data_IF_256713968166
#
_entry.id   IF_256713968166
#
_cell.length_a   1.000
_cell.length_b   1.000
_cell.length_c   1.000
_cell.angle_alpha   90.00
_cell.angle_beta   90.00
_cell.angle_gamma   90.00
#
_symmetry.space_group_name_H-M   'P 1'
#
loop_
_entity.id
_entity.type
_entity.pdbx_description
1 polymer ?
#
# COMPACT_ATOMS: atom_id res chain seq x y z
N UNK A 1 -16.26 13.06 -1.33
CA UNK A 1 -15.24 11.80 -1.18
C UNK A 1 -15.79 10.95 0.22
N UNK A 2 -16.49 10.47 0.60
CA UNK A 2 -17.09 9.74 0.96
C UNK A 2 -17.55 8.60 0.50
N UNK A 3 -17.71 8.81 -0.60
CA UNK A 3 -17.77 7.37 -1.87
C UNK A 3 -16.63 6.90 -1.81
N UNK A 4 -15.62 7.58 -2.29
CA UNK A 4 -14.13 6.91 -2.39
C UNK A 4 -14.06 5.78 -1.21
N UNK A 5 -14.04 6.16 0.15
CA UNK A 5 -14.12 5.69 1.36
C UNK A 5 -15.00 4.31 1.09
N UNK A 6 -16.25 4.12 0.59
CA UNK A 6 -17.02 3.55 0.02
C UNK A 6 -16.01 2.20 -0.89
N UNK A 7 -15.59 2.74 -1.65
CA UNK A 7 -15.29 2.21 -3.00
C UNK A 7 -13.79 0.85 -1.82
N UNK A 8 -12.97 1.75 -1.29
CA UNK A 8 -11.49 1.30 -0.52
C UNK A 8 -12.56 0.27 0.54
N UNK A 9 -13.32 0.09 0.84
CA UNK A 9 -13.99 -0.96 2.16
C UNK A 9 -14.25 -1.66 1.30
N UNK A 10 -14.94 -1.58 0.11
CA UNK A 10 -15.91 -2.78 -0.78
C UNK A 10 -14.43 -3.33 -1.72
N UNK A 11 -12.86 -2.85 -1.92
CA UNK A 11 -12.41 -3.75 -2.48
C UNK A 11 -11.19 -4.44 -1.43
N UNK A 12 -11.53 -3.64 -0.01
CA UNK A 12 -11.10 -4.69 0.96
C UNK A 12 -11.59 -5.98 0.88
N UNK A 13 -12.89 -6.01 0.68
CA UNK A 13 -13.64 -7.11 1.03
C UNK A 13 -13.39 -8.62 -0.39
N UNK A 14 -12.25 -8.46 -0.85
CA UNK A 14 -11.62 -8.80 -2.15
C UNK A 14 -10.74 -9.91 -1.43
N UNK A 15 -10.89 -11.38 -1.21
CA UNK A 15 -10.20 -12.45 -0.64
C UNK A 15 -8.46 -12.05 -1.03
N UNK A 16 -8.78 -11.35 -2.60
CA UNK A 16 -6.99 -11.09 -3.12
C UNK A 16 -6.41 -9.94 -2.71
N UNK A 17 -7.02 -8.83 -1.95
CA UNK A 17 -6.96 -7.41 -2.17
C UNK A 17 -6.65 -7.31 -0.21
N UNK A 18 -5.38 -6.57 0.26
CA UNK A 18 -5.27 -6.45 1.76
C UNK A 18 -4.82 -5.10 2.00
N UNK A 19 -5.81 -4.24 1.65
CA UNK A 19 -5.57 -2.60 1.91
C UNK A 19 -5.11 -2.50 3.34
N UNK A 20 -3.95 -1.77 3.71
CA UNK A 20 -3.89 -1.41 4.76
C UNK A 20 -3.33 0.02 5.01
N UNK A 21 -3.57 0.87 5.76
CA UNK A 21 -2.90 2.53 6.06
C UNK A 21 -2.00 2.36 7.03
N UNK A 22 -0.62 3.53 6.23
CA UNK A 22 -0.18 3.78 7.22
C UNK A 22 -0.38 4.84 7.47
N UNK A 23 -0.66 5.47 9.27
CA UNK A 23 -0.77 6.53 9.61
C UNK A 23 0.81 7.69 10.19
N UNK A 24 0.41 8.66 9.97
CA UNK A 24 1.27 9.24 9.78
C UNK A 24 1.97 9.93 10.86
N UNK A 25 1.56 9.05 12.08
CA UNK A 25 2.62 8.92 13.73
C UNK A 25 3.28 8.00 13.45
N UNK A 26 3.56 7.12 12.07
CA UNK A 26 4.33 5.50 12.35
C UNK A 26 5.85 6.30 12.21
N UNK A 27 6.51 7.55 12.38
CA UNK A 27 7.76 8.11 12.06
C UNK A 27 8.27 7.36 10.79
N UNK A 28 9.58 7.20 10.64
CA UNK A 28 10.08 7.07 9.00
C UNK A 28 9.61 5.65 8.73
N UNK A 29 9.89 5.57 7.52
CA UNK A 29 9.93 4.08 6.78
C UNK A 29 9.95 4.17 5.49
N UNK A 30 10.40 3.09 4.80
CA UNK A 30 10.42 3.27 3.38
C UNK A 30 9.85 3.52 1.97
N UNK A 31 8.43 3.48 2.32
CA UNK A 31 7.71 4.62 1.46
C UNK A 31 7.92 5.74 1.51
N UNK A 32 8.43 6.36 2.27
CA UNK A 32 8.68 8.13 2.65
C UNK A 32 9.88 8.64 1.19
N UNK A 33 10.54 7.71 0.80
CA UNK A 33 11.38 7.44 -0.16
C UNK A 33 11.03 7.89 -1.53
N UNK A 34 9.96 6.83 -2.12
CA UNK A 34 9.16 6.60 -3.30
C UNK A 34 8.17 5.46 -3.16
N UNK A 35 7.60 5.64 -4.09
CA UNK A 35 6.44 4.66 -4.53
C UNK A 35 6.99 3.62 -5.46
N UNK A 36 7.01 1.90 -5.30
CA UNK A 36 6.83 1.48 -5.78
C UNK A 36 5.73 -0.16 -6.09
N UNK A 37 6.37 -0.81 -7.15
CA UNK A 37 4.96 -2.00 -6.98
C UNK A 37 6.07 -3.24 -6.84
N UNK A 38 6.23 -4.18 -5.80
CA UNK A 38 6.65 -5.50 -6.09
C UNK A 38 5.33 -6.34 -6.61
N UNK A 39 5.90 -7.25 -8.02
CA UNK A 39 5.50 -7.85 -8.52
C UNK A 39 6.08 -9.74 -8.30
N UNK A 40 5.57 -10.28 -7.15
CA UNK A 40 5.99 -11.59 -7.35
C UNK A 40 4.70 -13.00 -7.70
N UNK A 41 5.25 -14.20 -8.52
CA UNK A 41 4.51 -14.93 -9.03
C UNK A 41 5.65 -16.31 -9.10
N UNK A 42 4.54 -17.45 -8.99
CA UNK A 42 5.85 -19.08 -9.28
C UNK A 42 6.24 -18.76 -10.36
N UNK A 43 5.64 -17.96 -11.34
CA UNK A 43 5.66 -18.57 -13.01
C UNK A 43 6.79 -17.38 -13.80
N UNK A 44 7.17 -16.16 -12.86
CA UNK A 44 7.91 -15.10 -13.12
C UNK A 44 8.97 -15.50 -12.24
N UNK A 45 10.27 -14.22 -12.80
CA UNK A 45 10.90 -13.80 -11.94
C UNK A 45 10.16 -12.30 -11.15
N UNK A 46 10.55 -12.24 -9.90
CA UNK A 46 10.19 -11.46 -8.79
C UNK A 46 10.63 -9.70 -9.92
N UNK A 47 9.66 -8.81 -10.13
CA UNK A 47 9.98 -7.30 -10.52
C UNK A 47 10.19 -6.05 -9.37
N UNK A 48 10.46 -5.34 -9.44
CA UNK A 48 10.02 -3.93 -8.76
C UNK A 48 10.02 -3.32 -10.21
N UNK A 49 8.70 -2.27 -9.95
CA UNK A 49 8.35 -1.29 -10.69
C UNK A 49 8.78 -0.14 -10.26
N UNK A 50 9.28 0.90 -10.46
CA UNK A 50 9.62 2.15 -9.86
C UNK A 50 8.99 3.25 -11.18
N UNK A 51 7.77 4.04 -10.52
CA UNK A 51 7.74 5.15 -11.75
C UNK A 51 7.75 6.43 -11.58
N UNK A 52 8.22 6.88 -12.48
CA UNK A 52 8.88 8.33 -13.11
C UNK A 52 8.17 9.13 -13.56
N UNK A 53 7.96 10.69 -13.70
CA UNK A 53 6.75 11.38 -14.74
C UNK A 53 6.70 10.82 -16.08
N UNK A 54 7.73 10.52 -16.73
CA UNK A 54 8.45 10.51 -18.23
C UNK A 54 9.00 8.67 -18.28
N UNK A 55 8.90 8.14 -17.14
CA UNK A 55 9.63 7.25 -17.57
C UNK A 55 9.34 5.82 -16.19
N UNK A 56 9.57 4.40 -16.49
CA UNK A 56 9.55 3.54 -15.60
C UNK A 56 11.23 3.30 -15.33
N UNK A 57 11.20 2.48 -14.02
CA UNK A 57 11.78 1.42 -14.28
C UNK A 57 11.85 0.16 -13.97
N UNK A 58 12.26 -1.13 -14.05
CA UNK A 58 11.80 -2.27 -14.11
C UNK A 58 13.31 -2.79 -13.39
N UNK A 59 13.14 -3.27 -11.98
CA UNK A 59 14.68 -3.95 -11.12
C UNK A 59 14.11 -5.53 -11.37
N UNK A 60 15.03 -6.05 -12.02
CA UNK A 60 15.28 -7.82 -12.15
C UNK A 60 16.15 -8.32 -11.41
N UNK A 61 16.98 -7.63 -11.00
CA UNK A 61 18.29 -8.00 -10.40
C UNK A 61 17.68 -8.49 -9.24
N UNK A 62 18.48 -10.00 -8.41
CA UNK A 62 17.85 -10.41 -7.54
C UNK A 62 18.03 -8.97 -6.22
N UNK A 63 19.52 -9.04 -6.06
CA UNK A 63 20.05 -8.02 -4.83
C UNK A 63 18.92 -6.71 -4.71
N UNK A 64 18.94 -6.24 -6.03
CA UNK A 64 17.88 -5.23 -5.86
C UNK A 64 16.38 -5.45 -5.56
N UNK A 65 15.46 -6.49 -5.71
CA UNK A 65 14.70 -6.57 -5.47
C UNK A 65 14.12 -6.95 -3.72
N UNK A 66 15.50 -7.77 -3.32
CA UNK A 66 15.54 -7.91 -1.78
C UNK A 66 15.40 -6.98 -1.65
N UNK A 67 16.29 -5.77 -1.60
CA UNK A 67 15.95 -3.93 -0.97
C UNK A 67 14.18 -3.62 -0.78
N UNK A 68 14.03 -4.34 -2.29
CA UNK A 68 12.65 -3.65 -2.10
C UNK A 68 11.27 -4.33 -1.10
N UNK A 69 11.90 -6.18 -1.02
CA UNK A 69 11.17 -6.76 -0.23
C UNK A 69 11.00 -5.92 1.49
N UNK A 70 12.21 -5.44 1.97
CA UNK A 70 12.56 -5.71 3.14
C UNK A 70 11.92 -4.27 3.46
N UNK A 71 11.83 -3.34 2.31
CA UNK A 71 11.11 -2.05 2.26
C UNK A 71 9.76 -2.40 2.95
N UNK A 72 8.89 -3.26 1.48
CA UNK A 72 7.81 -3.53 2.14
C UNK A 72 7.50 -4.24 3.30
N UNK A 73 7.95 -5.21 3.75
CA UNK A 73 8.22 -5.90 5.14
C UNK A 73 8.18 -4.68 6.37
N UNK A 74 9.06 -3.54 6.10
CA UNK A 74 9.09 -2.61 6.97
C UNK A 74 8.04 -1.52 7.24
N UNK A 75 7.16 -1.43 5.71
CA UNK A 75 6.38 -0.65 5.09
C UNK A 75 4.99 -1.41 6.27
N UNK A 76 4.98 -2.82 6.25
CA UNK A 76 3.81 -3.50 6.73
C UNK A 76 4.10 -3.61 8.02
N UNK A 77 5.11 -3.52 8.65
CA UNK A 77 5.39 -3.26 10.37
C UNK A 77 4.90 -1.94 10.88
N UNK A 78 4.72 -0.78 10.26
CA UNK A 78 4.76 0.68 10.14
C UNK A 78 2.97 0.85 10.03
N UNK A 79 2.40 0.08 9.13
CA UNK A 79 1.03 0.12 9.11
C UNK A 79 -0.01 -0.52 9.92
N UNK A 80 -1.33 -0.07 10.17
CA UNK A 80 -2.72 -0.26 10.73
C UNK A 80 -2.59 -2.26 10.37
N UNK A 81 -2.85 -3.17 11.15
CA UNK A 81 -3.51 -4.38 10.57
C UNK A 81 -4.59 -3.83 9.54
N UNK A 82 -4.54 -4.87 8.82
CA UNK A 82 -6.25 -5.30 8.01
C UNK A 82 -7.30 -4.29 8.52
N UNK A 83 -7.80 -5.18 9.41
CA UNK A 83 -9.31 -4.62 10.37
C UNK A 83 -8.93 -3.35 10.73
N UNK A 84 -7.60 -3.33 11.88
CA UNK A 84 -8.01 -1.14 11.68
C UNK A 84 -7.54 -0.79 10.74
N UNK A 85 -7.59 -0.51 9.57
CA UNK A 85 -6.91 -0.19 8.68
C UNK A 85 -8.61 -0.01 8.13
N UNK A 86 -9.43 -1.53 8.09
CA UNK A 86 -10.88 -0.60 7.63
C UNK A 86 -12.00 -0.01 8.52
N UNK A 87 -11.15 -0.04 9.97
CA UNK A 87 -11.84 0.49 10.94
C UNK A 87 -11.64 2.47 10.92
N UNK A 88 -10.54 2.38 10.55
CA UNK A 88 -9.81 3.72 10.40
C UNK A 88 -10.72 4.49 8.75
N UNK A 89 -10.68 3.44 8.12
CA UNK A 89 -11.31 4.01 6.56
C UNK A 89 -13.23 4.16 7.14
N UNK A 90 -13.59 3.68 7.73
CA UNK A 90 -15.43 4.06 7.89
C UNK A 90 -15.58 4.80 8.88
N UNK A 91 -14.24 5.60 9.72
CA UNK A 91 -14.45 6.20 10.92
C UNK A 91 -14.51 7.70 9.65
N UNK A 92 -13.55 7.63 9.06
CA UNK A 92 -13.17 8.68 8.10
C UNK A 92 -14.28 9.22 7.36
N UNK A 93 -14.69 8.00 6.53
CA UNK A 93 -15.99 7.85 5.30
C UNK A 93 -17.44 8.64 6.05
N UNK A 94 -17.29 8.17 7.94
CA UNK A 94 -18.66 8.96 8.68
C UNK A 94 -18.43 10.10 8.78
N UNK A 95 -17.12 10.71 8.76
CA UNK A 95 -16.89 12.12 9.17
C UNK A 95 -17.12 12.85 8.00
N UNK A 96 -16.79 12.59 6.58
CA UNK A 96 -17.00 13.17 5.45
C UNK A 96 -18.21 13.24 5.23
N UNK A 97 -19.26 12.40 5.79
CA UNK A 97 -20.70 12.16 5.50
C UNK A 97 -21.22 12.91 6.52
N UNK A 98 -20.37 13.58 7.83
CA UNK A 98 -21.61 14.58 8.60
C UNK A 98 -20.80 15.90 8.12
N UNK A 99 -19.98 16.33 7.19
CA UNK A 99 -19.70 17.67 7.09
C UNK A 99 -20.72 17.87 5.39
N UNK A 100 -21.14 17.18 5.08
CA UNK A 100 -21.97 17.00 3.93
C UNK A 100 -23.67 18.03 4.41
#
# INVERSE_FOLDING_TARGET
MADQMDHLLLMSERENVDLRVVPFASGWHPALEGLFILIESEESRPVVQLENRRSGLYLHEPDDVEIYRQAADMVFKAALSYAGSRKLIAEIRKDLEAER
#
